data_IF_642013762096
#
_entry.id   IF_642013762096
#
_cell.length_a   1.000
_cell.length_b   1.000
_cell.length_c   1.000
_cell.angle_alpha   90.00
_cell.angle_beta   90.00
_cell.angle_gamma   90.00
#
_symmetry.space_group_name_H-M   'P 1'
#
loop_
_entity.id
_entity.type
_entity.pdbx_description
1 polymer ?
#
# COMPACT_ATOMS: atom_id res chain seq x y z
N UNK A 1 13.60 -22.21 0.53
CA UNK A 1 13.16 -20.94 1.38
C UNK A 1 12.22 -20.67 2.29
N UNK A 2 11.36 -22.05 2.43
CA UNK A 2 9.79 -21.72 3.28
C UNK A 2 9.24 -20.89 3.19
N UNK A 3 9.19 -19.85 1.87
CA UNK A 3 7.82 -19.02 1.91
C UNK A 3 6.68 -19.99 1.61
N UNK A 4 5.63 -18.87 2.69
CA UNK A 4 4.52 -19.18 1.94
C UNK A 4 3.59 -19.15 0.52
N UNK A 5 3.49 -19.32 -0.49
CA UNK A 5 3.02 -19.08 -1.85
C UNK A 5 1.90 -17.07 -1.69
N UNK A 6 1.09 -17.92 -0.45
CA UNK A 6 -0.44 -17.11 -0.34
C UNK A 6 -0.31 -15.90 0.76
N UNK A 7 1.32 -15.69 0.93
CA UNK A 7 1.53 -14.22 1.85
C UNK A 7 3.19 -13.89 1.06
N UNK A 8 3.02 -13.78 -0.19
CA UNK A 8 3.87 -12.80 -0.95
C UNK A 8 3.67 -11.54 -1.14
N UNK A 9 4.17 -10.67 -0.94
CA UNK A 9 3.23 -9.00 -0.81
C UNK A 9 4.82 -7.86 -1.46
N UNK A 10 4.27 -6.52 -2.14
CA UNK A 10 5.48 -5.77 -2.58
C UNK A 10 4.52 -4.71 -2.26
N UNK A 11 6.28 -4.04 -1.77
CA UNK A 11 6.02 -2.72 -1.43
C UNK A 11 6.87 -1.84 -1.68
N UNK A 12 6.25 -0.56 -1.63
CA UNK A 12 6.55 0.48 -2.79
C UNK A 12 6.62 2.11 -1.54
N UNK A 13 7.84 2.76 -2.60
CA UNK A 13 8.02 4.03 -1.75
C UNK A 13 7.89 5.15 -2.95
N UNK A 14 7.12 6.20 -2.20
CA UNK A 14 7.51 7.44 -3.49
C UNK A 14 7.10 6.67 -4.68
N UNK A 15 7.58 6.93 -6.28
CA UNK A 15 7.55 6.20 -7.18
C UNK A 15 7.36 4.35 -7.28
N UNK A 16 8.09 4.23 -5.81
CA UNK A 16 7.82 2.86 -6.53
C UNK A 16 5.95 2.28 -5.38
N UNK A 17 5.68 3.14 -4.96
CA UNK A 17 4.14 3.09 -4.27
C UNK A 17 3.21 3.12 -5.69
N UNK A 18 4.05 4.06 -6.25
CA UNK A 18 2.62 3.54 -7.63
C UNK A 18 3.24 2.67 -8.74
N UNK A 19 4.03 2.11 -8.15
CA UNK A 19 4.36 0.97 -9.01
C UNK A 19 3.30 -0.35 -8.07
N UNK A 20 3.33 -0.11 -6.79
CA UNK A 20 2.60 -1.33 -6.01
C UNK A 20 1.22 -0.83 -6.79
N UNK A 21 0.78 0.08 -6.22
CA UNK A 21 -0.72 0.50 -6.90
C UNK A 21 -0.86 0.11 -8.29
N UNK A 22 -0.11 0.36 -9.18
CA UNK A 22 -0.63 -0.50 -10.53
C UNK A 22 -0.37 -1.79 -10.80
N UNK A 23 0.89 -2.45 -10.18
CA UNK A 23 0.19 -4.04 -10.23
C UNK A 23 -0.10 -4.67 -9.55
N UNK A 24 -1.01 -3.99 -8.18
CA UNK A 24 -2.37 -4.03 -7.51
C UNK A 24 -3.60 -4.51 -8.31
N UNK A 25 -3.52 -3.27 -9.23
CA UNK A 25 -4.79 -3.16 -10.34
C UNK A 25 -4.76 -4.34 -10.92
N UNK A 26 -3.57 -4.58 -12.11
CA UNK A 26 -3.04 -5.48 -12.77
C UNK A 26 -3.54 -7.14 -13.12
N UNK A 27 -4.76 -6.92 -13.46
CA UNK A 27 -5.44 -8.58 -13.73
C UNK A 27 -5.24 -9.48 -14.23
N UNK A 28 -4.71 -8.89 -16.18
CA UNK A 28 -4.09 -9.57 -17.01
C UNK A 28 -2.49 -9.34 -17.63
N UNK A 29 -2.04 -10.05 -18.00
CA UNK A 29 -0.78 -10.15 -18.73
C UNK A 29 -0.51 -8.82 -19.84
N UNK A 30 0.36 -7.91 -19.43
CA UNK A 30 0.61 -7.24 -20.83
C UNK A 30 1.61 -7.32 -21.82
N UNK A 31 1.90 -8.89 -22.44
CA UNK A 31 2.37 -9.47 -23.27
C UNK A 31 1.76 -10.71 -23.85
N UNK A 32 2.29 -11.09 -24.49
CA UNK A 32 2.55 -12.81 -24.79
C UNK A 32 2.80 -13.55 -24.35
N UNK A 33 1.95 -14.42 -23.18
CA UNK A 33 2.89 -15.81 -22.66
C UNK A 33 4.25 -16.13 -23.50
N UNK A 34 5.09 -16.38 -22.73
CA UNK A 34 6.19 -17.35 -23.15
C UNK A 34 6.60 -18.25 -22.70
N UNK A 35 6.33 -18.51 -21.25
CA UNK A 35 6.56 -20.14 -21.03
C UNK A 35 5.39 -20.76 -19.95
N UNK A 36 5.41 -21.31 -19.45
CA UNK A 36 4.29 -22.57 -18.44
C UNK A 36 3.53 -21.11 -17.22
N UNK A 37 5.09 -20.16 -16.48
CA UNK A 37 4.91 -19.81 -15.79
C UNK A 37 3.84 -18.36 -15.43
N UNK A 38 4.28 -17.53 -16.78
CA UNK A 38 3.10 -16.49 -17.13
C UNK A 38 1.61 -16.80 -17.03
N UNK A 39 1.17 -18.14 -16.93
CA UNK A 39 -0.64 -18.64 -17.04
C UNK A 39 -0.34 -19.61 -15.65
N UNK A 40 0.45 -19.88 -15.12
CA UNK A 40 -0.01 -21.17 -13.95
C UNK A 40 0.37 -20.28 -12.45
N UNK A 41 0.43 -18.80 -12.73
CA UNK A 41 1.08 -18.74 -11.39
C UNK A 41 0.56 -17.04 -11.32
N UNK A 42 -0.05 -16.49 -10.55
CA UNK A 42 -0.63 -15.14 -10.15
C UNK A 42 0.53 -14.13 -10.28
N UNK A 43 1.03 -13.35 -10.77
CA UNK A 43 1.54 -12.02 -10.53
C UNK A 43 1.41 -11.10 -9.66
N UNK A 44 -0.36 -11.72 -9.09
CA UNK A 44 -0.44 -10.64 -8.29
C UNK A 44 -0.25 -10.50 -6.94
N UNK A 45 0.36 -9.41 -6.48
CA UNK A 45 0.77 -9.32 -4.74
C UNK A 45 -0.75 -9.84 -4.41
N UNK A 46 -0.79 -10.63 -2.52
CA UNK A 46 -1.37 -10.89 -1.94
C UNK A 46 -1.78 -9.83 -0.72
N UNK A 47 -0.24 -8.58 -0.72
CA UNK A 47 -1.00 -7.90 -0.12
C UNK A 47 0.40 -6.40 -0.29
N UNK A 48 -0.42 -5.12 -0.69
CA UNK A 48 1.11 -3.92 -0.99
C UNK A 48 1.07 -3.42 0.20
N UNK A 49 2.50 -2.69 0.47
CA UNK A 49 2.45 -1.55 1.36
C UNK A 49 3.28 -0.50 0.95
N UNK A 50 2.00 1.04 0.70
CA UNK A 50 2.68 2.30 -0.18
C UNK A 50 2.96 3.13 1.16
N UNK A 51 4.30 3.58 1.07
CA UNK A 51 4.85 4.81 1.99
C UNK A 51 5.06 6.37 1.10
N UNK A 52 4.07 7.15 1.41
CA UNK A 52 4.50 8.51 0.85
C UNK A 52 4.41 8.65 -0.66
N UNK A 53 2.91 8.17 -0.96
CA UNK A 53 2.96 7.92 -2.56
C UNK A 53 1.20 7.87 -2.28
N UNK A 54 0.46 8.15 -3.34
CA UNK A 54 -0.58 8.31 -3.47
C UNK A 54 -1.58 7.27 -4.37
N UNK A 55 -2.99 7.37 -3.71
CA UNK A 55 -3.54 6.61 -4.62
C UNK A 55 -4.41 7.20 -6.50
N UNK A 56 -5.09 6.44 -7.53
CA UNK A 56 -5.15 7.84 -8.02
C UNK A 56 -7.47 7.86 -8.32
N UNK A 57 -7.53 8.49 -8.81
CA UNK A 57 -9.01 8.14 -9.00
C UNK A 57 -9.51 7.26 -9.33
N UNK A 58 -9.41 6.07 -10.07
CA UNK A 58 -9.35 4.40 -10.36
C UNK A 58 -9.85 3.84 -9.27
N UNK A 59 -9.03 4.13 -8.02
CA UNK A 59 -8.79 3.60 -7.01
C UNK A 59 -9.75 4.51 -5.76
N UNK A 60 -10.97 5.45 -6.24
CA UNK A 60 -12.04 5.80 -5.74
C UNK A 60 -13.09 5.60 -6.09
N UNK A 61 -12.88 4.15 -6.80
CA UNK A 61 -14.64 3.79 -7.35
C UNK A 61 -14.73 2.90 -6.49
N UNK A 62 -15.09 3.02 -5.45
CA UNK A 62 -15.84 1.44 -5.02
C UNK A 62 -15.87 0.01 -5.32
N UNK A 63 -16.30 0.04 -7.23
CA UNK A 63 -16.46 -0.99 -7.83
C UNK A 63 -15.15 -1.45 -8.39
N UNK A 64 -14.09 -0.88 -8.46
CA UNK A 64 -12.68 -1.32 -8.89
C UNK A 64 -12.45 -1.64 -7.91
N UNK A 65 -12.30 -0.69 -6.82
CA UNK A 65 -11.65 -1.57 -5.19
C UNK A 65 -12.36 -2.61 -5.10
N UNK A 66 -13.24 -2.94 -4.79
CA UNK A 66 -13.89 -4.42 -4.79
C UNK A 66 -13.50 -5.44 -5.77
N UNK A 67 -13.10 -5.35 -7.27
CA UNK A 67 -12.33 -6.15 -8.24
C UNK A 67 -11.09 -6.12 -7.69
N UNK A 68 -9.84 -5.41 -6.87
CA UNK A 68 -8.73 -5.53 -6.81
C UNK A 68 -7.80 -6.25 -5.30
N UNK A 69 -7.18 -6.92 -5.48
CA UNK A 69 -6.63 -7.93 -4.68
C UNK A 69 -6.62 -6.87 -2.76
N UNK A 70 -6.29 -8.10 -1.75
CA UNK A 70 -6.99 -7.87 -0.77
C UNK A 70 -6.93 -7.19 0.40
N UNK A 71 -5.85 -7.12 0.85
CA UNK A 71 -5.22 -5.75 1.67
C UNK A 71 -4.39 -5.14 1.16
N UNK A 72 -4.55 -3.99 1.71
CA UNK A 72 -3.26 -2.31 1.41
C UNK A 72 -3.01 -1.75 2.63
N UNK A 73 -1.31 -1.51 2.82
CA UNK A 73 -1.45 -0.92 3.62
C UNK A 73 -0.93 0.57 2.99
N UNK A 74 -1.36 2.02 4.01
CA UNK A 74 -0.89 3.51 2.73
C UNK A 74 -0.66 4.50 3.75
N UNK A 75 0.11 4.51 3.91
CA UNK A 75 1.02 6.25 4.78
C UNK A 75 1.48 7.28 4.51
N UNK A 76 1.13 8.05 4.73
CA UNK A 76 1.12 9.55 3.95
C UNK A 76 1.03 11.14 4.83
N UNK A 77 1.71 11.79 4.79
CA UNK A 77 1.78 12.80 5.53
C UNK A 77 0.91 13.83 4.77
N UNK A 78 0.49 14.81 5.65
CA UNK A 78 -0.44 16.06 5.00
C UNK A 78 0.09 17.38 4.41
N UNK A 79 1.53 17.59 4.94
CA UNK A 79 2.94 18.53 4.87
C UNK A 79 3.54 17.78 3.57
N UNK A 80 3.09 16.90 3.01
CA UNK A 80 3.86 16.20 1.66
C UNK A 80 4.22 17.44 0.49
N UNK A 81 5.18 17.78 0.50
CA UNK A 81 5.57 19.18 -0.74
C UNK A 81 5.32 18.72 -2.20
N UNK A 82 5.54 17.09 -2.35
CA UNK A 82 5.77 16.14 -3.60
C UNK A 82 4.82 15.94 -3.92
N UNK A 83 3.65 15.02 -3.14
CA UNK A 83 2.67 14.51 -3.36
C UNK A 83 1.39 15.49 -2.74
N UNK A 84 0.75 15.82 -3.26
CA UNK A 84 -0.75 16.35 -2.83
C UNK A 84 -1.67 15.08 -2.15
N UNK A 85 -2.33 15.48 -1.18
CA UNK A 85 -2.62 14.24 -0.16
C UNK A 85 -4.60 13.97 -0.21
N UNK A 86 -4.99 14.94 -1.18
CA UNK A 86 -6.23 15.06 -1.53
C UNK A 86 -7.00 13.61 -2.25
N UNK A 87 -6.23 12.73 -2.64
CA UNK A 87 -6.95 11.42 -3.26
C UNK A 87 -6.79 10.79 -2.13
N UNK A 88 -5.45 10.38 -1.27
CA UNK A 88 -5.30 9.95 -0.05
C UNK A 88 -6.48 10.27 0.87
N UNK A 89 -7.01 11.56 1.22
CA UNK A 89 -7.79 11.95 2.23
C UNK A 89 -9.33 11.15 1.43
N UNK A 90 -9.46 11.45 0.47
CA UNK A 90 -10.50 10.92 -0.32
C UNK A 90 -10.97 9.42 -0.13
N UNK A 91 -10.03 8.42 -0.31
CA UNK A 91 -10.14 6.72 -0.08
C UNK A 91 -9.90 6.46 0.93
N UNK A 92 -9.62 7.16 1.91
CA UNK A 92 -9.02 6.89 3.66
C UNK A 92 -10.74 7.22 4.12
N UNK A 93 -11.41 8.45 3.58
CA UNK A 93 -13.00 8.28 3.79
C UNK A 93 -13.55 7.03 3.29
N UNK A 94 -13.50 7.24 2.19
CA UNK A 94 -14.40 5.72 1.03
C UNK A 94 -13.74 4.76 2.33
N UNK A 95 -12.44 4.43 2.66
CA UNK A 95 -12.42 3.10 3.43
C UNK A 95 -13.49 3.04 4.81
N UNK A 96 -13.56 3.97 5.35
CA UNK A 96 -14.26 4.31 6.66
C UNK A 96 -15.99 4.56 6.04
N UNK A 97 -16.13 4.50 5.27
CA UNK A 97 -17.80 4.75 4.29
C UNK A 97 -18.05 3.51 4.02
N UNK A 98 -17.26 2.64 3.20
CA UNK A 98 -17.79 1.53 2.73
C UNK A 98 -17.56 0.02 3.44
N UNK A 99 -17.08 0.40 4.57
CA UNK A 99 -16.52 -0.45 5.77
C UNK A 99 -15.20 -1.36 5.57
N UNK A 100 -14.30 -1.02 4.50
CA UNK A 100 -13.04 -1.84 4.15
C UNK A 100 -12.08 -1.33 5.13
N UNK A 101 -12.61 -1.66 6.29
CA UNK A 101 -10.83 -1.86 7.08
C UNK A 101 -10.24 -2.82 7.65
N UNK A 102 -11.07 -3.83 7.00
CA UNK A 102 -10.50 -5.70 6.71
C UNK A 102 -9.34 -5.72 6.00
N UNK A 103 -9.35 -4.94 5.41
CA UNK A 103 -9.20 -4.95 3.47
C UNK A 103 -7.84 -3.69 4.18
N UNK A 104 -7.90 -2.71 4.48
CA UNK A 104 -7.57 -1.61 3.95
C UNK A 104 -6.58 -0.69 5.08
N UNK A 105 -5.42 -0.25 5.22
CA UNK A 105 -5.27 0.56 6.46
C UNK A 105 -4.81 1.42 5.90
N UNK A 106 -5.32 2.55 5.88
CA UNK A 106 -4.78 3.99 5.68
C UNK A 106 -4.19 4.86 6.99
N UNK A 107 -3.37 5.47 6.70
CA UNK A 107 -2.71 6.05 7.93
C UNK A 107 -2.46 7.27 7.54
N UNK A 108 -3.18 8.20 7.86
CA UNK A 108 -2.55 9.99 7.98
C UNK A 108 -1.80 10.43 8.99
N UNK A 109 -0.69 11.08 8.46
CA UNK A 109 0.04 11.78 10.04
C UNK A 109 0.21 13.09 9.44
N UNK A 110 -0.11 14.22 10.54
CA UNK A 110 -0.10 15.57 10.04
C UNK A 110 0.94 16.28 9.89
N UNK A 111 2.34 15.48 10.48
CA UNK A 111 3.66 16.23 9.73
C UNK A 111 4.61 14.76 9.16
N UNK A 112 5.72 14.91 8.35
CA UNK A 112 6.85 14.38 8.31
C UNK A 112 7.46 14.41 6.71
N UNK A 113 6.83 15.46 5.48
CA UNK A 113 6.98 15.66 4.33
C UNK A 113 6.94 14.78 3.48
N UNK A 114 8.02 14.25 2.30
CA UNK A 114 8.13 13.43 1.37
C UNK A 114 9.38 12.44 2.34
N UNK A 115 9.33 11.32 1.72
CA UNK A 115 10.88 10.54 1.54
C UNK A 115 11.33 10.35 3.21
N UNK A 116 10.58 10.23 4.27
CA UNK A 116 10.87 9.74 5.89
C UNK A 116 11.44 8.54 5.74
N UNK A 117 11.41 7.41 5.11
CA UNK A 117 12.39 5.99 5.14
C UNK A 117 11.83 5.34 6.01
N UNK A 118 12.80 4.82 6.94
CA UNK A 118 12.77 4.28 8.24
C UNK A 118 12.74 5.18 9.35
N UNK A 119 12.80 7.02 9.19
CA UNK A 119 13.41 7.93 9.89
C UNK A 119 14.52 7.58 10.64
N UNK A 120 15.54 6.45 10.75
CA UNK A 120 16.90 6.28 11.24
C UNK A 120 17.49 6.82 10.36
N UNK A 121 17.74 6.83 9.07
CA UNK A 121 19.15 7.23 8.41
C UNK A 121 18.90 8.44 7.54
N UNK A 122 18.13 9.35 8.11
CA UNK A 122 18.13 10.82 7.92
C UNK A 122 17.42 11.48 9.20
N UNK A 123 18.09 12.23 9.97
CA UNK A 123 18.15 12.83 11.52
C UNK A 123 17.07 13.62 11.26
N UNK A 124 17.13 14.34 10.14
CA UNK A 124 16.15 15.00 9.92
C UNK A 124 14.43 15.16 10.22
N UNK A 125 13.98 13.67 9.88
CA UNK A 125 12.83 12.73 10.07
C UNK A 125 13.00 12.39 11.40
N UNK A 126 13.69 12.38 12.24
CA UNK A 126 13.47 12.06 13.59
C UNK A 126 12.25 13.17 14.25
N UNK A 127 11.31 12.16 15.48
CA UNK A 127 10.36 12.51 15.79
C UNK A 127 9.33 13.25 15.15
N UNK A 128 9.19 13.30 14.06
CA UNK A 128 7.91 13.14 13.38
C UNK A 128 6.68 12.02 13.65
N UNK A 129 5.96 12.69 13.36
CA UNK A 129 4.87 11.09 14.17
C UNK A 129 4.49 10.45 12.54
N UNK A 130 4.90 10.42 11.93
CA UNK A 130 5.11 9.13 10.14
C UNK A 130 6.42 8.23 10.80
N UNK A 131 7.31 8.53 11.60
CA UNK A 131 8.09 7.81 12.27
C UNK A 131 7.57 6.35 12.74
N UNK A 132 6.28 6.60 12.97
CA UNK A 132 5.96 5.27 13.83
C UNK A 132 5.55 4.52 13.17
N UNK A 133 5.27 4.42 11.86
CA UNK A 133 4.77 3.87 10.50
C UNK A 133 4.91 2.13 10.61
N UNK A 134 6.30 2.10 11.41
CA UNK A 134 6.66 0.52 11.44
C UNK A 134 5.70 -0.31 11.94
N UNK A 135 5.33 0.22 13.35
CA UNK A 135 4.72 -0.16 14.38
C UNK A 135 3.44 -0.41 13.91
N UNK A 136 2.42 0.38 12.88
CA UNK A 136 1.44 0.55 12.38
C UNK A 136 1.44 -0.49 10.98
N UNK A 137 2.30 -0.89 10.54
CA UNK A 137 2.78 -1.70 8.93
C UNK A 137 3.13 -3.16 9.81
N UNK A 138 3.79 -3.27 11.09
CA UNK A 138 3.79 -4.54 11.27
C UNK A 138 2.42 -4.77 12.02
N UNK A 139 1.77 -4.07 12.99
CA UNK A 139 0.23 -4.42 13.32
C UNK A 139 0.08 -4.73 11.93
N UNK A 140 0.16 -3.81 11.01
CA UNK A 140 -1.29 -4.42 9.50
C UNK A 140 -0.59 -5.45 9.15
N UNK A 141 0.58 -6.36 9.09
CA UNK A 141 1.71 -7.66 9.00
C UNK A 141 0.71 -8.79 9.30
N UNK A 142 0.72 -8.43 10.84
CA UNK A 142 0.07 -9.40 12.02
C UNK A 142 -1.19 -9.46 12.60
N UNK A 143 -2.14 -8.64 11.91
CA UNK A 143 -3.38 -8.42 11.93
C UNK A 143 -4.28 -8.94 10.44
N UNK A 144 -3.47 -8.72 9.32
CA UNK A 144 -4.08 -8.66 8.40
C UNK A 144 -3.25 -10.02 7.18
N UNK A 145 -2.23 -10.27 7.67
CA UNK A 145 -1.32 -10.72 6.60
C UNK A 145 -1.09 -12.10 7.33
N UNK A 146 -0.15 -12.25 7.95
CA UNK A 146 -0.08 -13.40 8.61
C UNK A 146 -1.25 -14.19 9.61
N UNK A 147 -1.80 -13.73 10.03
CA UNK A 147 -2.95 -14.12 11.12
C UNK A 147 -2.56 -14.39 12.02
N UNK A 148 -1.87 -13.42 13.08
CA UNK A 148 -1.74 -13.83 14.45
C UNK A 148 -1.98 -12.58 15.67
N UNK A 149 -3.45 -13.03 16.10
CA UNK A 149 -3.30 -12.71 17.32
C UNK A 149 -4.42 -13.93 17.99
#
# INVERSE_FOLDING_TARGET
YGLDPNRIGFMGSSAGGNIARGIALKTSLVYAPTDDLDTSISAQPDFIMMLYSSVTAEWLDPASVAAAPKKMFLAYTLDDPCIEPTNNKKFNAMVEEEHLEDRFQVVEYPDGKHAWGDCNYYPQWKGHACCRWRDLGEQFLRQKVIGGL
#
